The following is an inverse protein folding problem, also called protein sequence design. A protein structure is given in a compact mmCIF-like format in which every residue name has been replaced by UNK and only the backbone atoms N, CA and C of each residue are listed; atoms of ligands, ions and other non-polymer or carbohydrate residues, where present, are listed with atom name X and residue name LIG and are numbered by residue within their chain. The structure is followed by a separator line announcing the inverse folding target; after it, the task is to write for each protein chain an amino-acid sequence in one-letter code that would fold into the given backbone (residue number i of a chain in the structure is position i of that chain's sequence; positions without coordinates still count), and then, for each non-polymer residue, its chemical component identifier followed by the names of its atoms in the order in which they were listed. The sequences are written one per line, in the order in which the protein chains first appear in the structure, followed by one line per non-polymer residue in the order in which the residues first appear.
data_IF_845219659464
#
_entry.id   IF_845219659464
#
_cell.length_a   1.000
_cell.length_b   1.000
_cell.length_c   1.000
_cell.angle_alpha   90.00
_cell.angle_beta   90.00
_cell.angle_gamma   90.00
#
_symmetry.space_group_name_H-M   'P 1'
#
loop_
_entity.id
_entity.type
_entity.pdbx_description
1 polymer ?
#
# COMPACT_ATOMS: atom_id res chain seq x y z
N UNK A 1 24.75 -13.19 -11.80
CA UNK A 1 25.28 -14.15 -10.52
C UNK A 1 23.93 -14.64 -10.03
N UNK A 2 23.36 -16.27 -9.95
CA UNK A 2 22.29 -16.26 -9.39
C UNK A 2 22.64 -16.80 -7.44
N UNK A 3 21.61 -16.72 -6.85
CA UNK A 3 21.52 -17.73 -5.84
C UNK A 3 20.93 -19.47 -5.60
N UNK A 4 21.69 -19.92 -4.51
CA UNK A 4 21.28 -21.30 -4.32
C UNK A 4 20.18 -21.06 -3.53
N UNK A 5 18.90 -21.58 -3.48
CA UNK A 5 17.82 -21.56 -2.46
C UNK A 5 17.38 -23.22 -1.96
N UNK A 6 17.71 -23.51 -1.36
CA UNK A 6 17.74 -24.66 0.08
C UNK A 6 16.18 -24.94 0.47
N UNK A 7 15.10 -25.49 0.16
CA UNK A 7 13.82 -25.66 0.91
C UNK A 7 14.06 -26.12 2.70
N UNK A 8 13.37 -25.31 3.02
CA UNK A 8 13.52 -26.22 4.66
C UNK A 8 12.26 -26.64 4.96
N UNK A 9 12.52 -27.73 4.88
CA UNK A 9 11.30 -28.74 5.31
C UNK A 9 10.47 -29.02 6.30
N UNK A 10 10.83 -28.16 7.40
CA UNK A 10 10.38 -28.36 8.83
C UNK A 10 9.49 -27.24 8.94
N UNK A 11 9.92 -26.10 8.13
CA UNK A 11 9.12 -24.77 8.00
C UNK A 11 8.17 -24.64 6.52
N UNK A 12 7.92 -26.09 6.33
CA UNK A 12 6.54 -26.12 5.60
C UNK A 12 4.89 -25.84 5.55
N UNK A 13 4.09 -25.36 5.49
CA UNK A 13 3.43 -25.18 5.65
C UNK A 13 2.35 -25.61 3.98
N UNK A 14 1.53 -26.96 4.08
CA UNK A 14 0.83 -27.11 2.96
C UNK A 14 -0.41 -28.09 3.16
N UNK A 15 -1.03 -28.14 2.43
CA UNK A 15 -2.48 -29.37 2.26
C UNK A 15 -1.35 -30.46 1.96
N UNK A 16 -2.24 -31.69 2.55
CA UNK A 16 -2.89 -31.98 3.34
C UNK A 16 -2.56 -31.38 4.96
N UNK A 17 -3.09 -30.83 5.68
CA UNK A 17 -1.93 -30.49 6.99
C UNK A 17 -2.15 -31.34 7.69
N UNK A 18 -3.15 -31.78 8.41
CA UNK A 18 -2.89 -32.99 9.31
C UNK A 18 -2.18 -34.48 9.19
N UNK A 19 -1.75 -34.67 9.93
CA UNK A 19 -1.24 -36.62 10.05
C UNK A 19 -2.33 -36.78 10.43
N UNK A 20 -2.03 -38.38 9.46
CA UNK A 20 -3.06 -39.16 8.94
C UNK A 20 -3.47 -40.00 10.55
N UNK A 21 -2.53 -40.33 11.22
CA UNK A 21 -2.38 -40.90 11.71
C UNK A 21 -2.63 -40.08 13.27
N UNK A 22 -2.29 -39.22 13.45
CA UNK A 22 -2.35 -38.32 15.08
C UNK A 22 -3.65 -36.92 15.18
N UNK A 23 -3.70 -37.09 13.24
CA UNK A 23 -4.75 -36.10 13.68
C UNK A 23 -4.31 -34.17 13.93
N UNK A 24 -2.71 -34.32 13.75
CA UNK A 24 -2.40 -32.86 14.61
C UNK A 24 -1.24 -32.42 13.34
N UNK A 25 -1.05 -31.75 13.56
CA UNK A 25 -0.16 -30.10 12.28
C UNK A 25 1.17 -30.99 13.03
N UNK A 26 2.09 -31.68 12.26
CA UNK A 26 3.47 -32.39 12.08
C UNK A 26 4.39 -31.31 13.07
N UNK A 27 4.86 -30.02 12.23
CA UNK A 27 6.00 -29.08 12.12
C UNK A 27 5.44 -28.00 12.59
N UNK A 28 3.81 -27.57 13.59
CA UNK A 28 3.21 -26.18 14.02
C UNK A 28 2.41 -26.46 14.81
N UNK A 29 2.31 -25.36 16.01
CA UNK A 29 1.88 -25.64 16.85
C UNK A 29 0.78 -24.33 16.70
N UNK A 30 -0.55 -25.24 17.05
CA UNK A 30 -1.93 -23.84 16.81
C UNK A 30 -2.22 -23.29 18.40
N UNK A 31 -3.15 -22.51 18.74
CA UNK A 31 -3.52 -21.70 19.58
C UNK A 31 -4.90 -20.90 19.64
N UNK A 32 -5.49 -20.60 20.16
CA UNK A 32 -7.32 -19.93 19.81
C UNK A 32 -7.92 -20.77 19.51
N UNK A 33 -8.46 -19.65 18.34
CA UNK A 33 -9.51 -20.28 17.67
C UNK A 33 -9.69 -20.87 16.09
N UNK A 34 -7.99 -21.31 15.92
CA UNK A 34 -7.83 -22.11 14.83
C UNK A 34 -8.55 -22.69 14.41
N UNK A 35 -9.07 -23.05 13.03
CA UNK A 35 -9.83 -24.12 12.61
C UNK A 35 -9.27 -24.62 11.28
N UNK A 36 -8.99 -25.88 11.30
CA UNK A 36 -8.07 -26.57 10.46
C UNK A 36 -9.34 -27.38 9.33
N UNK A 37 -8.90 -26.83 7.98
CA UNK A 37 -9.74 -27.73 6.81
C UNK A 37 -8.41 -28.29 5.74
N UNK A 38 -8.70 -29.82 6.37
CA UNK A 38 -7.37 -30.30 6.02
C UNK A 38 -7.04 -30.08 4.77
N UNK A 39 -7.50 -30.31 3.04
CA UNK A 39 -7.34 -29.91 2.09
C UNK A 39 -7.37 -28.56 1.49
N UNK A 40 -7.46 -27.61 2.20
CA UNK A 40 -7.97 -26.10 1.58
C UNK A 40 -7.10 -25.20 2.56
N UNK A 41 -7.03 -24.76 3.53
CA UNK A 41 -6.61 -23.75 4.10
C UNK A 41 -6.23 -24.10 5.77
N UNK A 42 -6.13 -22.97 7.10
CA UNK A 42 -5.67 -23.06 8.29
C UNK A 42 -6.23 -21.96 8.08
N UNK A 43 -7.85 -21.84 8.93
CA UNK A 43 -7.91 -20.06 9.11
C UNK A 43 -7.62 -19.65 9.93
N UNK A 44 -7.36 -18.48 10.69
CA UNK A 44 -6.59 -18.04 12.13
C UNK A 44 -7.74 -17.41 12.63
N UNK A 45 -8.80 -16.98 11.66
CA UNK A 45 -10.09 -15.92 12.46
C UNK A 45 -11.00 -16.43 11.28
N UNK A 46 -12.28 -16.16 11.69
CA UNK A 46 -13.82 -16.64 10.78
C UNK A 46 -14.28 -15.11 10.91
N UNK A 47 -15.63 -14.93 10.55
CA UNK A 47 -16.17 -14.01 10.51
C UNK A 47 -17.20 -14.17 11.94
N UNK A 48 -16.80 -14.20 12.63
CA UNK A 48 -16.90 -14.16 14.65
C UNK A 48 -16.32 -12.98 15.16
N UNK A 49 -16.69 -12.31 16.51
CA UNK A 49 -16.25 -11.46 16.76
C UNK A 49 -15.44 -12.32 17.53
N UNK A 50 -14.26 -11.32 18.38
CA UNK A 50 -13.59 -11.50 19.24
C UNK A 50 -12.83 -13.03 19.29
N UNK A 51 -12.11 -13.86 18.12
CA UNK A 51 -11.57 -14.41 18.47
C UNK A 51 -10.14 -14.18 18.15
N UNK A 52 -8.66 -15.04 18.17
CA UNK A 52 -7.63 -14.98 18.28
C UNK A 52 -7.39 -16.39 18.16
N UNK A 53 -6.23 -16.81 17.01
CA UNK A 53 -5.60 -17.65 16.30
C UNK A 53 -4.62 -17.65 16.57
N UNK A 54 -3.41 -18.43 16.68
CA UNK A 54 -1.85 -18.38 16.49
C UNK A 54 -1.56 -19.40 15.61
N UNK A 55 -0.41 -19.47 14.76
CA UNK A 55 0.09 -21.02 14.30
C UNK A 55 1.39 -20.15 14.51
N UNK A 56 2.52 -21.31 15.17
CA UNK A 56 3.66 -21.19 15.14
C UNK A 56 4.64 -22.39 15.21
N UNK A 57 5.71 -22.52 14.20
CA UNK A 57 6.52 -23.36 14.13
C UNK A 57 7.31 -24.12 15.07
N UNK A 58 7.39 -25.44 15.31
CA UNK A 58 7.60 -25.91 16.71
C UNK A 58 9.29 -25.54 16.84
N UNK A 59 10.20 -25.80 15.63
CA UNK A 59 11.29 -25.97 15.56
C UNK A 59 11.75 -24.20 14.80
N UNK A 60 13.07 -23.51 15.20
CA UNK A 60 13.41 -22.79 15.12
C UNK A 60 13.74 -22.39 13.59
N UNK A 61 13.85 -21.53 12.88
CA UNK A 61 14.28 -21.42 11.29
C UNK A 61 16.14 -21.02 11.11
N UNK A 62 16.10 -22.04 11.59
CA UNK A 62 18.03 -22.20 11.43
C UNK A 62 18.62 -21.86 10.02
N UNK A 63 18.33 -20.42 9.54
CA UNK A 63 19.09 -20.02 8.49
C UNK A 63 19.54 -18.21 8.60
N UNK A 64 20.83 -18.24 8.31
CA UNK A 64 20.95 -16.46 8.22
C UNK A 64 20.16 -16.32 7.38
N UNK A 65 20.33 -16.32 5.95
CA UNK A 65 19.81 -15.59 5.07
C UNK A 65 18.46 -16.56 4.46
N UNK A 66 17.33 -15.92 4.68
CA UNK A 66 16.13 -16.72 4.28
C UNK A 66 15.54 -16.12 3.42
N UNK A 67 14.29 -16.73 2.59
CA UNK A 67 12.90 -16.07 2.13
C UNK A 67 11.53 -16.89 2.53
N UNK A 68 10.84 -16.20 2.91
CA UNK A 68 9.56 -16.71 3.48
C UNK A 68 8.59 -16.33 2.78
N UNK A 69 7.67 -17.11 1.68
CA UNK A 69 6.91 -17.18 0.82
C UNK A 69 5.10 -17.78 1.42
N UNK A 70 4.50 -16.70 2.33
CA UNK A 70 2.80 -16.94 2.93
C UNK A 70 2.03 -16.74 1.81
N UNK A 71 1.32 -17.72 1.46
CA UNK A 71 -0.04 -17.42 0.62
C UNK A 71 -1.21 -17.48 1.07
N UNK A 72 -1.89 -16.17 1.81
CA UNK A 72 -3.06 -16.16 2.50
C UNK A 72 -4.59 -15.44 1.73
N UNK A 73 -5.32 -15.33 2.46
CA UNK A 73 -6.32 -14.42 1.84
C UNK A 73 -7.48 -14.21 3.21
N UNK A 74 -7.17 -12.51 2.90
CA UNK A 74 -7.85 -11.50 4.24
C UNK A 74 -9.38 -11.11 3.08
N UNK A 75 -10.28 -11.99 3.70
CA UNK A 75 -12.02 -11.43 3.18
C UNK A 75 -12.93 -11.02 4.09
N UNK A 76 -14.02 -10.20 3.96
CA UNK A 76 -14.92 -10.39 4.72
C UNK A 76 -16.10 -9.44 3.86
N UNK A 77 -16.98 -10.38 4.31
CA UNK A 77 -19.11 -10.21 3.33
C UNK A 77 -18.94 -8.46 3.46
N UNK A 78 -18.42 -7.86 5.11
CA UNK A 78 -18.85 -6.69 5.53
C UNK A 78 -18.21 -5.21 5.02
N UNK A 79 -18.96 -4.45 5.14
CA UNK A 79 -18.29 -3.16 4.49
C UNK A 79 -17.14 -2.88 5.48
N UNK A 80 -17.13 -3.23 6.72
CA UNK A 80 -16.28 -2.72 7.48
C UNK A 80 -15.79 -4.49 7.95
N UNK A 81 -14.27 -4.83 8.52
CA UNK A 81 -13.68 -5.53 8.01
C UNK A 81 -12.43 -5.53 9.37
N UNK A 82 -11.90 -6.37 10.15
CA UNK A 82 -10.81 -6.08 11.08
C UNK A 82 -10.19 -7.51 11.51
N UNK A 83 -9.07 -6.99 12.22
CA UNK A 83 -8.11 -6.62 12.33
C UNK A 83 -6.87 -6.72 11.33
N UNK A 84 -6.88 -7.91 10.91
CA UNK A 84 -6.11 -8.10 9.86
C UNK A 84 -4.97 -9.49 10.11
N UNK A 85 -3.84 -9.47 10.11
CA UNK A 85 -2.73 -10.76 9.56
C UNK A 85 -1.16 -10.14 10.07
N UNK A 86 -0.44 -10.96 11.27
CA UNK A 86 0.76 -10.73 11.56
C UNK A 86 1.67 -11.97 11.37
N UNK A 87 2.95 -11.43 10.62
CA UNK A 87 4.08 -12.77 10.92
C UNK A 87 4.43 -12.17 11.73
N UNK A 88 5.58 -13.29 12.42
CA UNK A 88 6.58 -13.04 13.42
C UNK A 88 7.95 -13.72 12.94
N UNK A 89 8.96 -13.52 13.47
CA UNK A 89 9.85 -13.78 13.55
C UNK A 89 10.83 -13.03 14.66
N UNK A 90 10.36 -14.34 16.03
CA UNK A 90 10.66 -14.36 17.34
C UNK A 90 11.89 -15.29 18.11
N UNK A 91 12.13 -14.57 19.09
CA UNK A 91 13.11 -15.49 19.91
C UNK A 91 12.55 -16.36 20.32
N UNK A 92 11.31 -17.08 20.56
CA UNK A 92 10.47 -17.65 21.09
C UNK A 92 9.05 -17.73 20.85
N UNK A 93 8.65 -18.63 20.78
CA UNK A 93 6.70 -18.62 20.01
C UNK A 93 5.79 -17.70 20.98
N UNK A 94 5.10 -16.95 20.63
CA UNK A 94 4.07 -16.48 21.14
C UNK A 94 2.85 -16.88 21.52
N UNK A 95 2.58 -16.34 22.89
CA UNK A 95 1.13 -16.68 23.60
C UNK A 95 0.10 -16.18 22.93
N UNK A 96 -1.16 -16.22 23.10
CA UNK A 96 -1.73 -15.54 22.65
C UNK A 96 -2.17 -14.15 23.73
N UNK A 97 -2.68 -13.02 22.71
CA UNK A 97 -2.39 -11.61 23.09
C UNK A 97 -3.28 -10.89 22.09
N UNK A 98 -3.36 -9.31 22.42
CA UNK A 98 -3.79 -8.27 21.90
C UNK A 98 -3.22 -7.21 20.84
N UNK A 99 -2.27 -8.43 20.08
CA UNK A 99 -1.15 -7.36 19.37
C UNK A 99 -1.80 -8.76 17.88
N UNK A 100 -2.77 -8.37 17.02
CA UNK A 100 -3.13 -9.57 16.31
C UNK A 100 -3.33 -11.21 16.47
N UNK A 101 -3.80 -11.03 17.71
CA UNK A 101 -4.01 -11.79 18.26
C UNK A 101 -2.37 -12.95 19.66
N UNK A 102 -1.35 -12.14 19.25
CA UNK A 102 -0.15 -12.26 19.76
C UNK A 102 0.21 -11.62 20.92
N UNK A 103 0.95 -11.56 22.06
CA UNK A 103 1.40 -10.51 22.70
C UNK A 103 2.45 -10.03 22.22
N UNK A 104 2.64 -8.75 22.34
CA UNK A 104 2.76 -7.15 22.02
C UNK A 104 4.12 -7.13 22.48
N UNK A 105 4.53 -7.71 23.92
CA UNK A 105 5.97 -8.38 24.34
C UNK A 105 6.37 -9.32 23.98
N UNK A 106 7.67 -9.09 22.52
CA UNK A 106 8.37 -9.69 21.58
C UNK A 106 9.56 -9.90 21.52
N UNK A 107 10.36 -10.28 21.27
CA UNK A 107 11.85 -9.83 20.63
C UNK A 107 11.94 -10.54 19.38
N UNK A 108 12.26 -9.96 18.46
CA UNK A 108 12.26 -9.77 17.19
C UNK A 108 11.05 -9.14 16.25
N UNK A 109 10.85 -9.39 14.61
CA UNK A 109 10.06 -8.71 13.84
C UNK A 109 8.79 -9.03 14.00
N UNK A 110 8.10 -8.29 14.00
CA UNK A 110 6.58 -8.34 13.51
C UNK A 110 6.39 -7.42 12.00
N UNK A 111 5.53 -8.00 11.43
CA UNK A 111 5.20 -7.51 9.67
C UNK A 111 3.88 -7.72 10.02
N UNK A 112 2.96 -6.76 9.98
CA UNK A 112 1.66 -6.24 10.35
C UNK A 112 0.79 -5.73 9.20
N UNK A 113 0.20 -6.79 8.61
CA UNK A 113 -1.11 -6.40 7.47
C UNK A 113 -2.34 -5.62 7.75
N UNK A 114 -1.93 -4.42 8.92
CA UNK A 114 -3.53 -4.48 9.20
C UNK A 114 -4.47 -3.45 8.06
N UNK A 115 -6.02 -4.14 8.57
CA UNK A 115 -7.14 -3.92 7.88
C UNK A 115 -8.06 -2.76 7.98
N UNK A 116 -7.92 -2.42 9.32
CA UNK A 116 -8.73 -1.63 10.63
C UNK A 116 -7.99 -1.18 10.99
N UNK A 117 -8.43 0.92 10.74
CA UNK A 117 -8.52 2.28 11.23
C UNK A 117 -8.48 2.29 12.70
N UNK A 118 -7.68 2.23 13.13
CA UNK A 118 -7.65 2.61 14.63
C UNK A 118 -7.81 4.15 15.17
N UNK A 119 -6.07 4.26 13.94
CA UNK A 119 -6.17 6.08 14.40
C UNK A 119 -6.74 7.03 13.45
N UNK A 120 -6.55 8.22 13.43
CA UNK A 120 -7.33 9.71 12.88
C UNK A 120 -6.77 9.34 10.82
N UNK A 121 -5.69 9.10 10.95
CA UNK A 121 -4.97 9.33 9.67
C UNK A 121 -4.32 7.69 8.96
N UNK A 122 -4.87 7.46 7.68
CA UNK A 122 -3.78 6.23 7.18
C UNK A 122 -4.96 5.66 6.22
N UNK A 123 -4.41 5.65 5.18
CA UNK A 123 -5.10 4.02 4.43
C UNK A 123 -4.76 2.97 4.26
N UNK A 124 -5.85 2.29 4.45
CA UNK A 124 -5.84 0.88 4.57
C UNK A 124 -6.25 0.10 3.43
N UNK A 125 -5.69 -1.28 3.30
CA UNK A 125 -4.76 -1.91 3.88
C UNK A 125 -3.74 -1.71 4.25
N UNK A 126 -2.85 -1.48 5.60
CA UNK A 126 -1.61 -0.97 5.74
C UNK A 126 -0.49 -1.90 6.05
N UNK A 127 0.22 -1.74 5.44
CA UNK A 127 1.53 -3.27 5.63
C UNK A 127 2.30 -2.39 6.44
N UNK A 128 3.33 -2.64 7.75
CA UNK A 128 4.27 -2.16 8.83
C UNK A 128 5.09 -3.40 8.94
N UNK A 129 6.09 -2.89 9.24
CA UNK A 129 7.17 -3.79 9.91
C UNK A 129 7.76 -3.30 11.33
N UNK A 130 8.33 -3.42 12.71
CA UNK A 130 8.36 -3.56 14.00
C UNK A 130 9.23 -4.51 14.48
N UNK A 131 10.54 -3.65 15.08
CA UNK A 131 11.50 -4.56 15.86
C UNK A 131 10.69 -4.58 17.05
N UNK A 132 10.24 -5.84 18.08
CA UNK A 132 9.69 -6.10 19.73
C UNK A 132 11.70 -6.13 19.95
N UNK A 133 11.66 -5.63 21.37
CA UNK A 133 12.90 -5.36 22.32
C UNK A 133 11.96 -5.81 23.47
N UNK A 134 11.57 -6.75 23.64
CA UNK A 134 10.88 -7.01 25.01
C UNK A 134 10.11 -6.95 26.17
N UNK A 135 9.72 -4.94 25.59
CA UNK A 135 9.36 -4.35 26.25
C UNK A 135 7.33 -3.88 25.14
N UNK A 136 6.24 -4.01 26.03
CA UNK A 136 4.91 -3.96 25.44
C UNK A 136 5.46 -2.46 24.10
N UNK A 137 5.57 -3.10 22.90
CA UNK A 137 6.15 -2.31 21.76
C UNK A 137 4.97 -1.72 21.02
N UNK A 138 3.51 -2.76 20.59
CA UNK A 138 2.87 -2.39 19.87
C UNK A 138 1.08 -1.66 20.04
N UNK A 139 1.29 -0.13 19.95
CA UNK A 139 0.10 0.85 20.87
C UNK A 139 -0.73 0.10 19.47
N UNK A 140 -2.00 -0.87 19.79
CA UNK A 140 -3.58 -0.88 19.02
C UNK A 140 -3.86 0.76 18.79
N UNK A 141 -3.84 1.47 19.41
CA UNK A 141 -4.81 2.77 19.54
C UNK A 141 -4.37 3.72 18.45
N UNK A 142 -2.80 3.54 18.20
CA UNK A 142 -2.55 4.37 17.05
C UNK A 142 -2.17 3.26 15.72
N UNK A 143 -2.17 2.48 15.53
CA UNK A 143 -1.99 1.79 14.72
C UNK A 143 -0.36 1.66 14.94
N UNK A 144 -0.12 1.14 15.84
CA UNK A 144 1.53 1.61 16.35
C UNK A 144 2.99 2.43 15.66
N UNK A 145 1.96 3.25 15.36
CA UNK A 145 2.39 4.70 14.55
C UNK A 145 4.12 5.04 15.03
N UNK A 146 4.24 4.92 16.41
CA UNK A 146 5.24 5.20 16.98
C UNK A 146 6.37 4.26 17.18
N UNK A 147 6.26 2.73 16.87
CA UNK A 147 7.02 1.93 16.60
C UNK A 147 7.47 1.67 15.88
N UNK A 148 6.55 2.13 14.31
CA UNK A 148 6.37 1.60 13.17
C UNK A 148 8.17 1.92 12.22
N UNK A 149 9.00 1.12 11.85
CA UNK A 149 10.28 1.11 11.10
C UNK A 149 9.70 1.69 9.61
N UNK A 150 8.98 0.50 8.81
CA UNK A 150 8.63 1.25 7.78
C UNK A 150 7.44 0.37 7.07
N UNK A 151 6.53 1.09 5.97
CA UNK A 151 5.32 0.23 5.71
C UNK A 151 5.05 1.16 4.23
N UNK A 152 3.83 0.18 3.79
CA UNK A 152 3.39 0.57 2.69
C UNK A 152 1.85 0.77 2.46
N UNK A 153 0.78 1.19 2.04
CA UNK A 153 -0.51 0.89 1.63
C UNK A 153 -0.44 -0.11 0.43
N UNK A 154 -1.72 -0.94 0.52
CA UNK A 154 -2.09 -2.11 -0.32
C UNK A 154 -3.39 -2.46 -0.40
N UNK A 155 -4.04 -1.52 -1.07
CA UNK A 155 -5.35 -1.72 -1.51
C UNK A 155 -6.12 -3.21 -2.08
N UNK A 156 -5.33 -3.97 -2.02
CA UNK A 156 -5.76 -5.66 -2.85
C UNK A 156 -5.19 -6.64 -1.96
N UNK A 157 -4.99 -6.44 -0.63
CA UNK A 157 -4.48 -7.50 0.63
C UNK A 157 -6.14 -7.75 0.87
N UNK A 158 -7.14 -7.00 1.21
CA UNK A 158 -8.61 -7.17 1.51
C UNK A 158 -9.59 -7.17 0.56
N UNK A 159 -10.01 -8.21 0.48
CA UNK A 159 -10.94 -8.76 -0.62
C UNK A 159 -10.52 -8.89 -1.90
N UNK A 160 -9.23 -9.58 -2.23
CA UNK A 160 -8.39 -9.41 -3.21
C UNK A 160 -9.25 -9.95 -4.98
N UNK A 161 -9.31 -9.87 -5.69
CA UNK A 161 -9.97 -10.09 -6.87
C UNK A 161 -9.96 -11.76 -6.96
N UNK A 162 -8.87 -11.99 -7.08
CA UNK A 162 -8.33 -13.60 -7.30
C UNK A 162 -8.08 -14.28 -6.16
N UNK A 163 -9.15 -13.83 -4.91
CA UNK A 163 -8.97 -14.77 -3.77
C UNK A 163 -7.69 -14.54 -2.60
N UNK A 164 -6.53 -14.80 -3.83
CA UNK A 164 -5.38 -15.57 -3.03
C UNK A 164 -3.87 -14.28 -3.12
N UNK A 165 -3.21 -13.93 -2.16
CA UNK A 165 -2.27 -13.14 -2.19
C UNK A 165 -1.22 -14.03 -1.67
N UNK A 166 -0.33 -13.48 -2.32
CA UNK A 166 1.31 -14.01 -1.42
C UNK A 166 2.41 -13.12 -0.81
N UNK A 167 2.69 -13.03 0.12
CA UNK A 167 3.42 -12.79 0.73
C UNK A 167 4.88 -12.76 0.44
N UNK A 168 6.03 -12.59 0.10
CA UNK A 168 7.52 -12.89 0.38
C UNK A 168 8.15 -11.86 1.33
N UNK A 169 8.83 -12.61 1.84
CA UNK A 169 9.61 -12.07 3.13
C UNK A 169 11.01 -12.33 2.85
N UNK A 170 12.21 -11.34 2.37
CA UNK A 170 13.17 -11.69 2.31
C UNK A 170 14.63 -11.26 2.95
N UNK A 171 15.15 -11.73 3.84
CA UNK A 171 15.92 -11.49 5.06
C UNK A 171 17.48 -11.75 4.45
N UNK A 172 18.33 -11.13 4.44
CA UNK A 172 19.79 -11.40 4.36
C UNK A 172 20.16 -11.61 5.70
N UNK A 173 21.49 -12.03 5.56
CA UNK A 173 22.50 -12.12 6.69
C UNK A 173 23.38 -10.79 6.79
N UNK A 174 23.46 -9.82 5.87
CA UNK A 174 23.98 -8.34 5.81
C UNK A 174 22.95 -7.66 6.33
N UNK A 175 21.62 -8.20 7.19
CA UNK A 175 20.46 -7.27 7.68
C UNK A 175 19.30 -6.44 6.32
N UNK A 176 19.70 -6.92 5.10
CA UNK A 176 18.58 -6.74 3.85
C UNK A 176 17.34 -7.21 4.64
N UNK A 177 16.06 -6.42 4.63
CA UNK A 177 14.72 -7.08 4.78
C UNK A 177 13.78 -6.31 3.38
N UNK A 178 13.24 -7.04 3.23
CA UNK A 178 12.33 -6.55 2.09
C UNK A 178 11.34 -7.81 2.14
N UNK A 179 9.89 -6.98 2.20
CA UNK A 179 8.38 -7.08 1.89
C UNK A 179 7.58 -7.08 0.40
N UNK A 180 7.39 -8.50 -0.57
CA UNK A 180 7.06 -8.43 -1.70
C UNK A 180 5.60 -8.87 -1.81
N UNK A 181 4.65 -8.11 -2.54
CA UNK A 181 3.13 -9.41 -2.68
C UNK A 181 3.58 -9.63 -4.00
N UNK A 182 2.81 -10.59 -4.14
CA UNK A 182 1.92 -11.39 -5.88
C UNK A 182 0.62 -11.48 -5.02
N UNK A 183 -0.33 -10.57 -5.51
CA UNK A 183 -1.43 -10.40 -5.87
C UNK A 183 -2.49 -11.50 -6.90
N UNK A 184 -1.48 -12.20 -7.37
CA UNK A 184 -2.48 -13.37 -8.47
C UNK A 184 -0.83 -14.68 -8.48
N UNK A 185 -0.98 -15.25 -7.34
CA UNK A 185 -0.61 -16.38 -6.85
C UNK A 185 -0.06 -17.66 -8.03
N UNK A 186 -1.13 -17.61 -9.15
CA UNK A 186 -0.39 -18.36 -10.01
C UNK A 186 0.03 -18.02 -10.97
N UNK A 187 0.63 -16.68 -11.37
CA UNK A 187 1.72 -15.89 -11.88
C UNK A 187 2.74 -15.83 -10.66
N UNK A 188 4.29 -16.99 -11.44
CA UNK A 188 5.10 -16.70 -10.50
C UNK A 188 5.97 -15.89 -10.20
N UNK A 189 6.27 -14.97 -11.47
CA UNK A 189 6.89 -13.39 -11.24
C UNK A 189 6.63 -12.06 -11.23
N UNK A 190 4.69 -12.34 -10.94
CA UNK A 190 4.58 -10.86 -10.49
C UNK A 190 4.58 -10.27 -9.05
N UNK A 191 5.69 -10.02 -8.72
CA UNK A 191 6.11 -9.35 -7.10
C UNK A 191 6.32 -7.61 -7.41
N UNK A 192 5.22 -7.35 -6.33
CA UNK A 192 5.05 -5.96 -6.09
C UNK A 192 5.90 -5.85 -4.86
N UNK A 193 7.44 -4.88 -4.85
CA UNK A 193 7.88 -4.30 -3.45
C UNK A 193 7.03 -3.23 -2.85
N UNK A 194 6.75 -3.78 -1.13
CA UNK A 194 5.81 -2.44 -0.32
C UNK A 194 6.86 -2.17 0.11
N UNK A 195 7.92 -2.95 0.48
CA UNK A 195 9.38 -1.77 1.38
C UNK A 195 10.58 -2.71 1.15
N UNK A 196 11.28 -2.12 1.17
CA UNK A 196 12.73 -2.94 1.83
C UNK A 196 13.47 -1.89 2.82
N UNK A 197 14.09 -2.46 4.04
CA UNK A 197 15.32 -2.16 4.54
C UNK A 197 16.64 -2.57 4.84
N UNK A 198 17.52 -1.79 5.14
CA UNK A 198 19.02 -2.12 5.47
C UNK A 198 19.35 -2.12 7.11
N UNK A 199 20.19 -2.66 7.76
CA UNK A 199 20.37 -2.67 8.84
C UNK A 199 19.47 -3.49 10.13
N UNK A 200 19.04 -4.19 9.64
CA UNK A 200 17.48 -5.14 10.23
C UNK A 200 18.40 -6.40 10.82
N UNK A 201 18.57 -6.30 12.26
CA UNK A 201 19.23 -7.47 13.24
C UNK A 201 17.51 -8.50 13.81
N UNK A 202 17.70 -9.46 13.22
CA UNK A 202 17.20 -10.58 13.63
C UNK A 202 18.06 -11.43 14.95
N UNK A 203 17.22 -11.93 15.78
CA UNK A 203 18.10 -12.96 16.68
C UNK A 203 18.31 -14.03 16.10
N UNK A 204 19.34 -14.22 16.89
CA UNK A 204 20.11 -15.72 16.60
C UNK A 204 19.17 -16.98 16.11
N UNK A 205 18.30 -16.95 17.13
CA UNK A 205 17.46 -17.85 17.38
C UNK A 205 16.13 -17.45 17.33
N UNK A 206 15.46 -18.05 15.96
CA UNK A 206 13.81 -16.95 15.63
C UNK A 206 12.46 -18.55 15.21
N UNK A 207 11.26 -17.99 15.52
CA UNK A 207 10.97 -19.09 15.35
C UNK A 207 9.62 -18.13 14.62
N UNK A 208 9.69 -18.62 13.03
CA UNK A 208 8.29 -18.74 12.46
C UNK A 208 6.79 -18.55 12.66
N UNK A 209 5.87 -17.43 13.16
CA UNK A 209 4.68 -17.54 13.36
C UNK A 209 3.85 -16.89 12.31
N UNK A 210 2.08 -16.82 12.70
CA UNK A 210 1.53 -16.07 11.89
C UNK A 210 0.90 -15.73 12.97
N UNK A 211 -0.33 -15.29 13.07
CA UNK A 211 -1.60 -14.58 13.98
C UNK A 211 -2.83 -13.63 13.34
N UNK A 212 -3.69 -13.77 14.06
CA UNK A 212 -4.47 -13.19 13.35
C UNK A 212 -5.65 -12.61 14.73
N UNK A 213 -6.71 -11.78 14.94
CA UNK A 213 -7.65 -11.29 15.46
C UNK A 213 -8.91 -10.84 14.78
N UNK A 214 -10.20 -10.69 16.11
CA UNK A 214 -11.04 -10.17 15.41
C UNK A 214 -11.83 -9.66 16.76
N UNK A 215 -11.88 -8.22 16.36
CA UNK A 215 -12.88 -7.34 17.67
C UNK A 215 -14.28 -7.85 17.85
N UNK A 216 -14.94 -6.17 17.69
CA UNK A 216 -16.09 -5.98 17.38
C UNK A 216 -16.53 -6.75 15.94
N UNK A 217 -15.32 -6.05 15.05
CA UNK A 217 -15.71 -6.52 13.69
C UNK A 217 -14.98 -7.49 13.40
N UNK A 218 -15.34 -8.36 12.65
CA UNK A 218 -14.78 -10.01 11.59
C UNK A 218 -14.22 -9.94 10.66
N UNK A 219 -13.18 -10.61 10.51
CA UNK A 219 -12.72 -11.21 9.08
C UNK A 219 -12.14 -12.68 9.38
N UNK A 220 -12.23 -13.33 7.87
CA UNK A 220 -11.45 -14.28 7.45
C UNK A 220 -10.36 -14.14 6.88
N UNK A 221 -8.94 -14.66 7.46
CA UNK A 221 -7.78 -14.98 7.59
C UNK A 221 -7.29 -15.90 7.96
N UNK A 222 -7.48 -16.32 6.48
CA UNK A 222 -7.05 -17.88 5.68
C UNK A 222 -5.79 -17.85 5.30
N UNK A 223 -4.61 -19.45 5.72
CA UNK A 223 -3.52 -19.55 5.54
C UNK A 223 -3.29 -20.84 4.66
N UNK A 224 -3.41 -20.53 3.32
CA UNK A 224 -3.28 -21.48 2.47
C UNK A 224 -1.93 -22.31 2.46
N UNK A 225 -1.00 -21.57 1.78
CA UNK A 225 0.80 -22.31 1.72
C UNK A 225 1.48 -21.26 2.56
N UNK A 226 2.73 -22.00 3.32
CA UNK A 226 3.58 -21.64 3.59
C UNK A 226 5.16 -22.38 3.18
N UNK A 227 5.67 -21.47 2.43
CA UNK A 227 7.57 -22.02 2.20
C UNK A 227 8.27 -21.52 1.87
N UNK A 228 9.37 -21.87 2.99
CA UNK A 228 10.87 -20.85 3.60
C UNK A 228 12.14 -21.54 2.57
N UNK A 229 12.86 -20.91 2.26
CA UNK A 229 14.14 -21.32 1.69
C UNK A 229 15.19 -20.63 2.45
N UNK A 230 16.31 -21.35 2.66
CA UNK A 230 17.37 -20.69 3.11
C UNK A 230 17.92 -20.06 1.74
N UNK A 231 18.58 -19.25 1.88
CA UNK A 231 19.56 -18.92 0.87
C UNK A 231 21.07 -18.45 0.85
N UNK A 232 21.48 -19.17 -0.40
CA UNK A 232 22.86 -19.19 0.17
C UNK A 232 23.86 -18.73 -1.83
N UNK A 233 25.20 -18.38 -1.21
CA UNK A 233 25.85 -17.97 -2.32
C UNK A 233 26.30 -19.32 -3.29
N UNK A 234 26.11 -19.28 -5.09
CA UNK A 234 26.20 -20.62 -5.36
C UNK A 234 27.43 -21.89 -5.22
N UNK A 235 28.44 -20.62 -5.12
CA UNK A 235 30.31 -21.06 -5.15
C UNK A 235 30.24 -21.29 -3.91
N UNK A 236 30.22 -20.76 -2.50
CA UNK A 236 31.13 -21.04 -1.39
C UNK A 236 29.96 -21.78 -0.22
N UNK A 237 28.39 -22.10 -0.72
CA UNK A 237 27.10 -22.07 0.36
C UNK A 237 27.25 -21.89 1.89
N UNK A 238 28.27 -20.19 1.49
CA UNK A 238 28.09 -19.40 2.27
C UNK A 238 26.40 -18.81 2.39
N UNK A 239 25.85 -17.92 3.49
CA UNK A 239 24.65 -17.06 3.08
C UNK A 239 24.62 -15.89 2.68
N UNK A 240 23.43 -15.98 1.99
CA UNK A 240 23.56 -14.96 0.92
C UNK A 240 23.67 -13.72 1.74
N UNK A 241 24.80 -12.77 1.06
CA UNK A 241 25.20 -11.39 1.87
C UNK A 241 24.02 -10.38 1.07
N UNK A 242 24.18 -10.29 -0.34
CA UNK A 242 23.18 -9.67 -1.10
C UNK A 242 22.46 -10.04 -2.27
N UNK A 243 21.77 -9.36 -2.46
CA UNK A 243 20.99 -9.55 -3.92
C UNK A 243 21.90 -9.02 -5.13
N UNK A 244 22.94 -9.24 -5.91
CA UNK A 244 23.31 -8.73 -6.65
C UNK A 244 22.55 -9.17 -7.92
N UNK A 245 21.54 -7.83 -8.72
CA UNK A 245 21.01 -7.61 -9.50
C UNK A 245 20.62 -9.13 -10.29
N UNK A 246 19.40 -9.75 -9.87
CA UNK A 246 18.75 -10.67 -10.79
C UNK A 246 18.02 -9.90 -11.80
N UNK A 247 18.24 -9.42 -13.15
CA UNK A 247 18.13 -9.23 -14.09
C UNK A 247 17.48 -10.59 -14.92
N UNK A 248 16.15 -11.25 -14.66
CA UNK A 248 15.09 -11.79 -15.41
C UNK A 248 15.41 -11.72 -16.96
N UNK A 249 16.24 -10.96 -17.30
CA UNK A 249 16.56 -10.88 -19.12
C UNK A 249 17.77 -11.90 -19.94
N UNK A 250 18.63 -12.37 -18.69
CA UNK A 250 19.48 -13.18 -18.86
C UNK A 250 19.22 -14.72 -19.31
N UNK A 251 18.27 -15.16 -18.41
CA UNK A 251 18.10 -16.87 -18.19
C UNK A 251 18.00 -17.24 -19.90
N UNK A 252 17.90 -16.52 -20.85
CA UNK A 252 17.34 -17.07 -22.26
C UNK A 252 17.81 -16.90 -23.21
N UNK A 253 19.18 -17.71 -23.75
CA UNK A 253 20.09 -17.68 -24.83
C UNK A 253 20.23 -18.93 -24.74
N UNK A 254 19.78 -19.54 -24.08
CA UNK A 254 19.94 -21.29 -24.89
C UNK A 254 18.38 -21.95 -24.99
N UNK A 255 17.45 -21.29 -25.12
CA UNK A 255 16.03 -22.21 -25.24
C UNK A 255 14.94 -20.93 -26.18
N UNK A 256 16.42 -20.79 -27.12
CA UNK A 256 15.44 -19.87 -28.56
C UNK A 256 15.37 -20.72 -29.82
N UNK A 257 14.74 -21.52 -29.13
CA UNK A 257 14.14 -22.76 -30.40
C UNK A 257 13.00 -22.78 -30.77
N UNK A 258 12.21 -22.98 -29.20
CA UNK A 258 10.73 -23.09 -28.67
C UNK A 258 9.91 -21.91 -28.47
N UNK A 259 9.39 -21.66 -29.34
CA UNK A 259 8.20 -20.65 -29.21
C UNK A 259 7.87 -19.37 -30.18
N UNK A 260 7.57 -19.76 -31.14
CA UNK A 260 7.04 -18.80 -32.19
C UNK A 260 5.91 -18.11 -31.90
N UNK A 261 4.70 -18.30 -30.74
CA UNK A 261 3.80 -18.35 -30.75
C UNK A 261 3.45 -17.15 -29.80
N UNK A 262 4.43 -16.54 -28.61
CA UNK A 262 4.34 -15.45 -28.54
C UNK A 262 4.63 -13.79 -28.65
N UNK A 263 5.50 -13.71 -29.09
CA UNK A 263 6.30 -12.89 -29.51
C UNK A 263 5.45 -12.17 -30.25
N UNK A 264 4.35 -12.46 -30.96
CA UNK A 264 3.43 -11.83 -32.06
C UNK A 264 2.75 -10.97 -31.11
N UNK A 265 2.10 -11.65 -30.20
CA UNK A 265 1.05 -10.65 -29.31
C UNK A 265 1.47 -9.31 -28.45
N UNK A 266 2.69 -9.99 -28.22
CA UNK A 266 3.41 -8.50 -27.29
C UNK A 266 4.06 -7.46 -28.37
N UNK A 267 3.92 -8.04 -29.81
CA UNK A 267 4.46 -6.68 -30.58
C UNK A 267 3.06 -6.22 -31.16
N UNK A 268 1.64 -6.93 -31.34
CA UNK A 268 0.56 -6.15 -31.43
C UNK A 268 0.30 -5.19 -30.64
N UNK A 269 0.62 -5.74 -29.21
CA UNK A 269 0.05 -4.36 -28.13
C UNK A 269 0.91 -3.07 -27.55
N UNK A 270 2.38 -3.39 -28.42
CA UNK A 270 3.18 -2.32 -28.39
C UNK A 270 2.87 -1.30 -29.81
N UNK A 271 2.57 -2.49 -30.68
CA UNK A 271 1.68 -1.41 -31.85
C UNK A 271 0.55 -0.92 -32.04
N UNK A 272 -0.05 -1.28 -31.17
CA UNK A 272 -1.51 -0.27 -30.54
C UNK A 272 -1.83 0.56 -29.75
N UNK A 273 -0.78 0.29 -28.64
CA UNK A 273 -0.58 1.79 -27.47
C UNK A 273 -0.35 2.68 -28.47
N UNK A 274 1.00 2.40 -29.45
CA UNK A 274 2.08 3.59 -30.30
C UNK A 274 0.47 3.99 -31.49
N UNK A 275 -0.26 3.38 -32.00
CA UNK A 275 -1.51 3.88 -32.86
C UNK A 275 -2.02 4.18 -32.23
N UNK A 276 -2.61 4.60 -30.65
CA UNK A 276 -3.84 5.09 -29.86
C UNK A 276 -3.05 6.60 -29.53
N UNK A 277 -1.54 6.48 -29.43
CA UNK A 277 -1.22 7.80 -29.11
C UNK A 277 -0.76 9.02 -30.33
N UNK A 278 -0.99 8.15 -31.65
CA UNK A 278 -0.57 9.07 -32.63
C UNK A 278 -2.17 9.70 -33.20
N UNK A 279 -2.94 8.50 -32.42
CA UNK A 279 -4.56 8.54 -32.81
C UNK A 279 -5.01 10.23 -32.05
N UNK A 280 -5.10 10.09 -30.69
CA UNK A 280 -5.10 11.10 -29.71
C UNK A 280 -4.07 12.39 -30.18
N UNK A 281 -3.17 12.19 -30.23
CA UNK A 281 -2.57 13.61 -30.91
C UNK A 281 -3.10 14.24 -31.91
N UNK A 282 -3.53 13.30 -33.00
CA UNK A 282 -4.39 13.35 -34.05
C UNK A 282 -5.57 14.37 -34.06
N UNK A 283 -6.22 13.72 -32.62
CA UNK A 283 -7.62 14.23 -32.69
C UNK A 283 -6.77 15.84 -31.38
N UNK A 284 -6.27 15.78 -31.08
CA UNK A 284 -5.70 16.97 -30.42
C UNK A 284 -5.35 18.22 -31.34
N UNK A 285 -4.35 17.85 -32.63
CA UNK A 285 -4.28 18.97 -33.72
C UNK A 285 -5.57 19.28 -34.33
N UNK A 286 -6.82 18.16 -34.59
CA UNK A 286 -7.73 18.76 -35.48
C UNK A 286 -9.06 19.44 -34.49
N UNK A 287 -9.03 19.31 -33.00
CA UNK A 287 -9.61 19.94 -32.06
C UNK A 287 -8.80 21.59 -31.98
N UNK A 288 -7.47 21.83 -32.45
CA UNK A 288 -7.17 22.96 -32.38
C UNK A 288 -7.33 23.88 -33.80
N UNK A 289 -7.58 23.11 -34.67
CA UNK A 289 -7.70 23.22 -36.18
C UNK A 289 -8.91 23.88 -36.26
N UNK A 290 -9.79 23.09 -35.36
CA UNK A 290 -11.17 23.47 -35.79
C UNK A 290 -11.36 24.74 -34.63
N UNK A 291 -11.22 24.63 -33.84
CA UNK A 291 -11.18 25.82 -32.55
C UNK A 291 -10.64 27.52 -33.55
N UNK A 292 -9.08 27.08 -34.28
CA UNK A 292 -8.37 28.11 -34.84
C UNK A 292 -9.81 28.67 -36.15
N UNK A 293 -10.13 27.42 -37.21
CA UNK A 293 -11.24 28.03 -37.80
C UNK A 293 -12.39 28.74 -37.61
N UNK A 294 -13.41 28.24 -36.26
CA UNK A 294 -14.59 28.80 -35.64
C UNK A 294 -14.09 30.23 -35.05
N UNK A 295 -12.91 30.36 -34.33
CA UNK A 295 -12.55 31.58 -33.35
C UNK A 295 -11.63 32.21 -33.63
N UNK A 296 -10.59 31.79 -34.29
CA UNK A 296 -9.11 32.46 -34.78
C UNK A 296 -8.14 32.48 -33.64
N UNK A 297 -8.03 31.96 -32.90
CA UNK A 297 -7.28 31.49 -31.88
C UNK A 297 -7.60 30.28 -31.39
N UNK A 298 -6.09 29.57 -30.69
CA UNK A 298 -6.13 28.10 -30.96
C UNK A 298 -6.20 28.03 -29.21
N UNK A 299 -5.66 29.10 -28.28
CA UNK A 299 -6.28 28.36 -26.84
C UNK A 299 -7.22 29.19 -26.18
N UNK A 300 -8.01 29.53 -27.05
CA UNK A 300 -9.58 29.66 -26.96
C UNK A 300 -10.55 28.48 -26.07
N UNK A 301 -9.90 28.65 -24.81
CA UNK A 301 -10.46 27.80 -23.57
C UNK A 301 -12.18 28.56 -22.93
N UNK A 302 -12.97 27.69 -22.88
CA UNK A 302 -14.24 28.40 -22.09
C UNK A 302 -13.81 29.23 -21.01
N UNK A 303 -13.50 28.49 -19.88
CA UNK A 303 -12.18 28.92 -19.07
C UNK A 303 -11.88 30.09 -19.09
N UNK A 304 -11.33 30.59 -20.00
CA UNK A 304 -10.08 31.79 -19.73
C UNK A 304 -11.36 33.12 -20.53
N UNK A 305 -11.98 32.80 -21.19
CA UNK A 305 -13.24 33.80 -21.79
C UNK A 305 -14.40 34.11 -20.93
N UNK A 306 -14.71 33.03 -20.05
CA UNK A 306 -15.46 33.59 -18.89
C UNK A 306 -14.73 34.70 -18.04
N UNK A 307 -14.05 33.81 -17.61
CA UNK A 307 -12.72 35.27 -16.38
C UNK A 307 -12.31 36.73 -17.47
N UNK A 308 -11.63 36.54 -18.44
CA UNK A 308 -11.65 37.51 -19.43
C UNK A 308 -13.06 38.91 -19.41
N UNK A 309 -14.19 38.07 -19.44
CA UNK A 309 -15.04 38.87 -19.61
C UNK A 309 -15.64 39.39 -18.21
N UNK A 310 -15.44 38.33 -17.27
CA UNK A 310 -15.59 38.87 -16.06
C UNK A 310 -14.87 40.18 -15.17
N UNK A 311 -13.48 40.23 -15.95
CA UNK A 311 -12.26 40.82 -15.83
C UNK A 311 -12.60 42.28 -16.40
N UNK A 312 -13.25 42.18 -17.70
CA UNK A 312 -13.89 43.20 -18.27
C UNK A 312 -15.48 43.76 -17.48
N UNK A 313 -15.98 43.37 -16.79
CA UNK A 313 -17.14 44.00 -16.46
C UNK A 313 -16.62 44.70 -14.99
N UNK A 314 -16.15 44.16 -14.32
CA UNK A 314 -15.57 44.41 -12.73
C UNK A 314 -14.35 45.98 -13.03
N UNK A 315 -14.01 45.93 -14.37
CA UNK A 315 -13.20 47.41 -14.74
C UNK A 315 -14.24 48.31 -14.77
N UNK A 316 -15.81 48.16 -15.93
CA UNK A 316 -16.82 49.01 -15.38
C UNK A 316 -17.10 49.01 -14.39
N UNK A 317 -17.30 48.04 -13.80
CA UNK A 317 -18.06 48.80 -12.67
C UNK A 317 -17.61 50.06 -11.63
N UNK A 318 -15.72 49.46 -11.56
CA UNK A 318 -14.94 50.80 -10.81
C UNK A 318 -15.18 51.84 -11.62
N UNK A 319 -15.16 51.75 -12.66
CA UNK A 319 -15.37 53.19 -13.54
C UNK A 319 -15.95 54.09 -12.93
N UNK A 320 -17.56 53.78 -13.05
CA UNK A 320 -19.13 54.25 -12.65
C UNK A 320 -18.75 54.48 -11.27
N UNK A 321 -18.60 53.68 -10.55
CA UNK A 321 -18.27 53.97 -8.69
C UNK A 321 -17.35 55.25 -8.66
N UNK A 322 -15.84 55.66 -9.34
CA UNK A 322 -15.07 56.66 -9.20
C UNK A 322 -16.12 57.85 -10.24
N UNK A 323 -17.00 57.97 -11.16
CA UNK A 323 -17.64 58.63 -11.63
C UNK A 323 -18.71 59.73 -10.53
N UNK A 324 -19.23 58.56 -10.01
CA UNK A 324 -20.18 58.85 -8.83
C UNK A 324 -19.83 59.80 -7.35
N UNK A 325 -18.83 58.54 -7.05
CA UNK A 325 -17.76 59.65 -6.63
C UNK A 325 -17.30 61.16 -6.33
N UNK A 326 -16.54 61.21 -7.96
CA UNK A 326 -16.22 62.81 -8.24
C UNK A 326 -17.48 63.69 -8.64
N UNK A 327 -18.69 63.14 -8.90
CA UNK A 327 -19.74 63.52 -8.90
C UNK A 327 -20.46 64.17 -7.69
N UNK A 328 -20.09 63.25 -6.83
CA UNK A 328 -20.64 63.78 -5.58
C UNK A 328 -19.85 64.74 -4.60
N UNK A 329 -18.49 64.55 -4.83
CA UNK A 329 -17.73 65.19 -4.15
C UNK A 329 -18.10 67.12 -4.77
N UNK A 330 -17.88 67.23 -6.10
CA UNK A 330 -18.72 68.28 -6.77
C UNK A 330 -19.69 68.63 -6.46
N UNK A 331 -20.64 67.89 -5.93
CA UNK A 331 -21.97 68.63 -5.33
C UNK A 331 -21.62 69.29 -4.04
N UNK A 332 -20.78 68.12 -3.14
CA UNK A 332 -20.46 68.57 -2.02
C UNK A 332 -19.90 70.50 -1.95
N UNK A 333 -18.81 70.80 -2.96
CA UNK A 333 -17.92 71.83 -3.19
C UNK A 333 -19.09 72.95 -3.34
N UNK A 334 -19.75 72.71 -4.84
CA UNK A 334 -20.93 73.78 -4.98
C UNK A 334 -22.21 73.99 -3.62
N UNK A 335 -22.29 72.97 -2.81
CA UNK A 335 -23.09 73.24 -1.44
C UNK A 335 -22.78 73.92 -0.96
N UNK A 336 -20.99 73.86 -0.46
CA UNK A 336 -20.55 74.86 0.32
C UNK A 336 -20.23 75.95 -0.08
N UNK A 337 -20.03 76.17 -1.36
CA UNK A 337 -19.56 77.27 -2.07
C UNK A 337 -21.01 78.50 -2.20
N UNK A 338 -22.02 77.71 -1.92
CA UNK A 338 -23.57 78.00 -2.05
C UNK A 338 -23.73 79.11 -0.56
N UNK A 339 -23.51 78.24 0.25
CA UNK A 339 -23.50 78.43 1.50
C UNK A 339 -22.37 79.77 2.12
N UNK A 340 -21.48 79.86 1.63
CA UNK A 340 -20.61 80.81 1.57
C UNK A 340 -21.21 82.19 1.10
N UNK A 341 -22.13 81.82 -0.28
CA UNK A 341 -22.18 83.37 -1.00
C UNK A 341 -23.52 83.65 0.01
N UNK A 342 -23.99 82.68 0.71
CA UNK A 342 -25.47 83.25 1.63
C UNK A 342 -24.65 83.96 2.38
N UNK A 343 -23.55 83.62 3.26
CA UNK A 343 -23.31 84.22 4.75
C UNK A 343 -22.44 85.53 4.34
N UNK A 344 -22.26 85.78 3.27
CA UNK A 344 -21.64 87.20 2.72
C UNK A 344 -22.81 87.85 2.32
N UNK A 345 -23.99 87.64 2.10
CA UNK A 345 -25.46 88.60 1.95
C UNK A 345 -25.68 88.75 3.15
N UNK A 346 -25.90 88.00 4.24
CA UNK A 346 -26.61 88.22 5.50
C UNK A 346 -25.50 88.93 6.61
N UNK A 347 -23.79 89.36 6.32
CA UNK A 347 -23.30 89.87 7.16
C UNK A 347 -23.00 91.39 6.73
N UNK A 348 -23.76 92.09 6.53
CA UNK A 348 -24.16 93.30 6.70
C UNK A 348 -25.55 93.88 7.02
N UNK A 349 -25.46 93.71 8.31
CA UNK A 349 -26.04 94.20 9.73
C UNK A 349 -25.40 94.06 11.35
N UNK A 350 -24.14 95.01 11.20
CA UNK A 350 -24.19 95.18 12.43
C UNK A 350 -22.74 95.93 12.02
#
# INVERSE_FOLDING_TARGET
VGYKAVELASQRFESPFLDLVTLRLPDWNIAGDVVVENDKFVALTSDKPHQAGLLFNKSPLDAKSFRVELTFHIHSASKLSADGLALWLTESPSPIGDVFGARGEFVGLGIFVDTFRNGPTGHFPYVSAQLGRGEPFYNRNDDGLSTKLVGCTTKSLLNPSLGKTTMRVTYLHSGYLSVDFNYDPDVSDNWHQCFSLDDVRLPSTKYLGFSAETGDVSEHVEIFKNKVHALYEPASDLPLMSIEHWDPSVENTQNLREDSSGWKNKQRRRKSAQRLKLMEERQKQRDRARRMAAYGDSDATFVRRTWAKFVKAVKIVMGVLLLTLVAWIARLVMKTRKQKRWSHMTGILD
#
